data_IF_553145880549
#
_entry.id   IF_553145880549
#
_cell.length_a   1.000
_cell.length_b   1.000
_cell.length_c   1.000
_cell.angle_alpha   90.00
_cell.angle_beta   90.00
_cell.angle_gamma   90.00
#
_symmetry.space_group_name_H-M   'P 1'
#
loop_
_entity.id
_entity.type
_entity.pdbx_description
1 polymer ?
#
# COMPACT_ATOMS: atom_id res chain seq x y z
N UNK A 1 -9.67 -11.52 9.08
CA UNK A 1 -9.59 -11.21 7.85
C UNK A 1 -10.22 -9.46 8.06
N UNK A 2 -9.56 -8.74 9.43
CA UNK A 2 -9.66 -7.56 8.92
C UNK A 2 -8.93 -5.74 8.05
N UNK A 3 -9.91 -5.12 8.40
CA UNK A 3 -9.23 -4.30 7.09
C UNK A 3 -8.39 -3.15 8.49
N UNK A 4 -8.54 -3.18 9.58
CA UNK A 4 -7.96 -2.73 10.71
C UNK A 4 -6.39 -2.31 10.49
N UNK A 5 -5.84 -1.58 10.94
CA UNK A 5 -4.03 -1.10 10.96
C UNK A 5 -4.10 -1.89 12.34
N UNK A 6 -3.09 -3.16 12.25
CA UNK A 6 -2.28 -3.35 13.35
C UNK A 6 -1.11 -2.58 13.98
N UNK A 7 -1.20 -2.37 14.80
CA UNK A 7 -0.56 -1.66 16.10
C UNK A 7 1.22 -1.76 15.97
N UNK A 8 1.26 -3.00 15.60
CA UNK A 8 2.81 -3.66 15.30
C UNK A 8 3.29 -2.45 13.43
N UNK A 9 2.37 -2.22 12.99
CA UNK A 9 2.66 -1.74 11.67
C UNK A 9 3.18 -0.45 11.80
N UNK A 10 2.64 0.78 12.81
CA UNK A 10 2.51 2.37 13.12
C UNK A 10 3.97 2.38 13.14
N UNK A 11 5.12 1.76 13.86
CA UNK A 11 6.45 2.67 13.09
C UNK A 11 6.90 2.65 12.01
N UNK A 12 7.18 1.39 11.20
CA UNK A 12 7.42 1.83 9.58
C UNK A 12 6.25 2.71 8.69
N UNK A 13 4.97 2.83 9.29
CA UNK A 13 4.53 3.65 8.59
C UNK A 13 4.69 5.33 8.87
N UNK A 14 5.29 5.28 10.38
CA UNK A 14 5.37 6.67 10.72
C UNK A 14 7.31 6.97 10.02
N UNK A 15 7.95 6.17 9.57
CA UNK A 15 9.49 5.97 8.97
C UNK A 15 8.63 6.39 7.53
N UNK A 16 7.89 5.89 7.02
CA UNK A 16 7.15 6.10 5.24
C UNK A 16 6.96 7.73 5.81
N UNK A 17 6.08 8.17 6.54
CA UNK A 17 5.60 9.39 6.42
C UNK A 17 6.60 10.65 6.75
N UNK A 18 7.53 10.14 7.84
CA UNK A 18 8.81 11.11 7.68
C UNK A 18 9.40 11.11 6.59
N UNK A 19 9.54 10.23 5.94
CA UNK A 19 10.19 10.53 4.61
C UNK A 19 9.39 10.98 3.07
N UNK A 20 8.38 10.89 3.49
CA UNK A 20 7.54 12.03 2.64
C UNK A 20 7.15 13.36 2.83
N UNK A 21 7.68 13.56 4.15
CA UNK A 21 7.69 15.10 4.49
C UNK A 21 9.12 15.46 3.86
N UNK A 22 10.25 14.74 4.32
CA UNK A 22 11.44 15.08 3.75
C UNK A 22 11.60 15.22 2.27
N UNK A 23 11.00 14.34 1.61
CA UNK A 23 10.76 14.43 0.25
C UNK A 23 9.38 15.38 -0.54
N UNK A 24 9.47 16.33 -0.72
CA UNK A 24 8.12 16.94 -0.94
C UNK A 24 7.37 16.52 -2.46
N UNK A 25 8.52 16.12 -3.32
CA UNK A 25 8.46 16.10 -4.90
C UNK A 25 8.55 14.23 -5.09
N UNK A 26 8.10 13.38 -3.92
CA UNK A 26 8.27 12.06 -3.90
C UNK A 26 6.12 11.79 -3.94
N UNK A 27 6.01 10.85 -4.65
CA UNK A 27 4.55 10.19 -4.09
C UNK A 27 4.57 8.67 -3.41
N UNK A 28 3.85 8.40 -3.14
CA UNK A 28 3.57 6.87 -2.59
C UNK A 28 2.27 6.49 -3.05
N UNK A 29 2.65 5.14 -3.72
CA UNK A 29 1.67 4.04 -3.82
C UNK A 29 1.61 3.27 -2.96
N UNK A 30 0.24 2.56 -2.25
CA UNK A 30 -0.05 1.90 -1.85
C UNK A 30 -1.04 0.44 -2.48
N UNK A 31 -0.37 -0.64 -2.31
CA UNK A 31 -0.94 -1.99 -3.31
C UNK A 31 -1.86 -2.98 -1.95
N UNK A 32 -2.54 -3.44 -1.96
CA UNK A 32 -3.24 -4.44 -1.06
C UNK A 32 -3.19 -5.58 -1.59
N UNK A 33 -3.65 -6.53 -1.13
CA UNK A 33 -3.75 -8.11 -1.53
C UNK A 33 -4.13 -9.14 -0.80
N UNK A 34 -5.19 -10.14 -1.19
CA UNK A 34 -5.42 -11.03 -0.25
C UNK A 34 -5.24 -12.04 -1.06
N UNK A 35 -4.94 -13.33 0.18
CA UNK A 35 -4.82 -14.76 -0.89
C UNK A 35 -5.98 -15.19 -1.58
N UNK A 36 -5.97 -16.07 -2.59
CA UNK A 36 -6.76 -16.51 -3.46
C UNK A 36 -7.99 -16.89 -2.80
N UNK A 37 -8.35 -17.36 -1.45
CA UNK A 37 -9.23 -18.30 -0.77
C UNK A 37 -10.60 -17.05 -0.65
N UNK A 38 -11.80 -17.78 -0.77
CA UNK A 38 -13.18 -16.88 -0.52
C UNK A 38 -13.31 -16.06 -1.65
N UNK A 39 -14.47 -15.20 -1.09
CA UNK A 39 -15.17 -14.40 -3.04
C UNK A 39 -14.35 -13.52 -3.45
N UNK A 40 -13.91 -13.22 -4.48
CA UNK A 40 -13.05 -12.46 -5.42
C UNK A 40 -13.52 -11.17 -5.48
N UNK A 41 -14.90 -10.34 -4.75
CA UNK A 41 -15.19 -9.10 -4.99
C UNK A 41 -15.33 -8.64 -3.38
N UNK A 42 -15.12 -9.79 -2.36
CA UNK A 42 -15.08 -9.86 -0.90
C UNK A 42 -13.75 -9.18 -0.94
N UNK A 43 -12.77 -10.11 -1.32
CA UNK A 43 -11.53 -9.86 -1.56
C UNK A 43 -10.80 -8.87 -1.59
N UNK A 44 -11.22 -8.29 -2.74
CA UNK A 44 -10.91 -6.88 -3.91
C UNK A 44 -11.59 -5.60 -2.44
N UNK A 45 -12.56 -5.57 -2.24
CA UNK A 45 -12.84 -4.77 -0.98
C UNK A 45 -12.54 -5.05 0.21
N UNK A 46 -11.89 -6.02 0.79
CA UNK A 46 -11.10 -5.78 1.91
C UNK A 46 -9.81 -5.28 1.64
N UNK A 47 -9.13 -6.02 0.17
CA UNK A 47 -7.88 -5.16 0.50
C UNK A 47 -7.80 -3.81 -0.20
N UNK A 48 -8.91 -3.40 -1.16
CA UNK A 48 -9.32 -1.68 -0.90
C UNK A 48 -9.16 -1.33 0.44
N UNK A 49 -10.19 -1.58 0.93
CA UNK A 49 -10.29 -1.09 2.50
C UNK A 49 -8.94 -0.74 3.42
N UNK A 50 -8.34 -2.17 3.41
CA UNK A 50 -7.21 -1.86 4.02
C UNK A 50 -5.96 -0.81 3.26
N UNK A 51 -5.43 -0.65 1.70
CA UNK A 51 -5.06 0.20 1.50
C UNK A 51 -5.24 1.83 1.48
N UNK A 52 -6.34 1.64 1.98
CA UNK A 52 -7.17 2.65 2.09
C UNK A 52 -7.55 3.42 3.39
N UNK A 53 -7.06 2.41 4.63
CA UNK A 53 -7.03 2.78 5.62
C UNK A 53 -5.66 3.27 6.32
N UNK A 54 -4.71 2.62 5.71
CA UNK A 54 -2.91 3.01 5.70
C UNK A 54 -2.79 4.36 5.19
N UNK A 55 -3.52 4.74 3.90
CA UNK A 55 -3.62 5.95 3.08
C UNK A 55 -3.93 6.99 4.05
N UNK A 56 -5.25 6.92 4.84
CA UNK A 56 -6.19 7.67 5.49
C UNK A 56 -4.95 8.07 6.72
N UNK A 57 -4.41 6.97 7.66
CA UNK A 57 -3.49 7.41 8.70
C UNK A 57 -2.50 8.24 8.49
N UNK A 58 -1.95 7.94 6.94
CA UNK A 58 -0.63 8.38 6.63
C UNK A 58 -0.81 10.08 6.19
N UNK A 59 -2.31 10.24 5.44
CA UNK A 59 -2.17 11.46 5.44
C UNK A 59 -2.83 12.37 6.82
N UNK A 60 -3.69 11.81 7.54
CA UNK A 60 -3.85 12.24 8.77
C UNK A 60 -3.01 12.94 9.36
N UNK A 61 -2.36 11.83 10.05
CA UNK A 61 -1.05 11.86 10.60
C UNK A 61 -0.32 12.87 10.61
N UNK A 62 0.57 12.92 9.23
CA UNK A 62 1.19 13.43 8.31
C UNK A 62 0.88 14.88 7.87
N UNK A 63 0.20 14.56 7.48
CA UNK A 63 -1.11 16.08 7.17
C UNK A 63 -0.25 16.51 5.57
N UNK A 64 -0.41 14.88 4.67
CA UNK A 64 0.03 14.41 3.31
C UNK A 64 -1.03 14.72 2.55
N UNK A 65 -1.04 15.70 1.83
CA UNK A 65 -1.64 16.07 0.39
C UNK A 65 -2.09 14.58 -0.42
N UNK A 66 -3.74 14.53 -0.61
CA UNK A 66 -4.20 13.32 -1.22
C UNK A 66 -3.66 12.79 -2.29
N UNK A 67 -3.11 13.89 -3.09
CA UNK A 67 -2.75 13.88 -4.75
C UNK A 67 -1.21 13.22 -4.67
N UNK A 68 -0.35 12.82 -3.44
CA UNK A 68 0.45 12.40 -2.90
C UNK A 68 0.67 11.21 -2.84
N UNK A 69 -0.52 10.23 -2.48
CA UNK A 69 -0.75 8.80 -1.74
C UNK A 69 -1.59 8.66 -2.81
N UNK A 70 -1.78 7.40 -3.46
CA UNK A 70 -2.64 6.81 -4.15
C UNK A 70 -2.41 5.11 -3.05
N UNK A 71 -3.93 4.76 -3.24
CA UNK A 71 -3.94 3.41 -2.65
C UNK A 71 -5.05 2.87 -3.48
N UNK A 72 -4.36 1.55 -4.16
CA UNK A 72 -5.63 0.65 -4.99
C UNK A 72 -5.56 -1.05 -3.81
N UNK A 73 -6.58 -1.49 -3.65
CA UNK A 73 -6.66 -2.92 -3.71
C UNK A 73 -6.66 -3.82 -4.74
N UNK A 74 -6.15 -4.96 -5.02
CA UNK A 74 -5.88 -6.14 -5.68
C UNK A 74 -6.30 -7.76 -5.21
N UNK A 75 -6.92 -7.67 -4.97
CA UNK A 75 -7.53 -8.92 -3.97
C UNK A 75 -6.41 -9.80 -4.51
N UNK A 76 -6.93 -11.04 -4.90
CA UNK A 76 -6.36 -11.86 -5.20
C UNK A 76 -5.25 -12.07 -6.11
N UNK A 77 -5.95 -11.37 -7.23
CA UNK A 77 -5.53 -11.03 -8.53
C UNK A 77 -3.96 -10.83 -8.81
N UNK A 78 -3.25 -10.74 -8.03
CA UNK A 78 -1.73 -9.96 -8.26
C UNK A 78 -0.94 -10.76 -6.59
N UNK A 79 -0.78 -12.46 -7.01
CA UNK A 79 -0.03 -13.30 -5.80
C UNK A 79 1.44 -12.91 -6.18
N UNK A 80 1.96 -13.37 -5.17
CA UNK A 80 3.87 -13.07 -5.24
C UNK A 80 3.69 -14.65 -5.24
N UNK A 81 3.00 -15.84 -4.64
CA UNK A 81 2.93 -17.25 -4.82
C UNK A 81 2.08 -17.43 -5.76
N UNK A 82 1.88 -18.04 -6.76
CA UNK A 82 0.87 -18.24 -7.95
C UNK A 82 0.11 -19.90 -7.11
N UNK A 83 0.51 -20.61 -6.36
CA UNK A 83 -0.05 -21.78 -5.92
C UNK A 83 0.49 -22.57 -4.58
N UNK A 84 -0.06 -21.32 -3.29
CA UNK A 84 0.61 -21.54 -2.29
C UNK A 84 0.02 -22.69 -1.42
N UNK A 85 1.24 -23.99 -1.07
CA UNK A 85 0.54 -25.21 -0.41
C UNK A 85 0.06 -25.31 0.74
N UNK A 86 0.60 -24.13 1.45
CA UNK A 86 0.70 -24.45 2.96
C UNK A 86 0.36 -23.19 3.53
N UNK A 87 -0.21 -22.72 5.09
CA UNK A 87 -0.81 -21.29 5.88
C UNK A 87 0.61 -20.14 5.67
N UNK A 88 1.80 -20.84 5.44
CA UNK A 88 2.53 -19.51 5.32
C UNK A 88 2.99 -19.03 4.02
N UNK A 89 2.96 -20.15 3.05
CA UNK A 89 2.91 -19.51 2.07
C UNK A 89 1.61 -18.57 1.70
N UNK A 90 0.50 -18.81 1.94
CA UNK A 90 -1.36 -18.44 1.91
C UNK A 90 -0.47 -16.95 2.64
N UNK A 91 0.02 -16.89 3.60
CA UNK A 91 0.52 -15.73 4.77
C UNK A 91 0.97 -14.37 3.55
N UNK A 92 2.27 -14.97 3.30
CA UNK A 92 2.78 -13.94 1.80
C UNK A 92 2.02 -13.30 0.63
N UNK A 93 0.68 -14.00 0.59
CA UNK A 93 0.10 -13.26 -0.69
C UNK A 93 -0.66 -12.03 0.51
N UNK A 94 -1.20 -12.08 1.28
CA UNK A 94 -1.69 -11.55 2.37
C UNK A 94 -0.78 -10.29 2.67
N UNK A 95 -0.44 -9.08 1.91
CA UNK A 95 0.59 -7.96 2.04
C UNK A 95 -0.08 -6.79 1.67
N UNK A 96 0.75 -6.14 2.08
CA UNK A 96 0.71 -4.50 1.42
C UNK A 96 1.75 -4.42 0.93
N UNK A 97 2.00 -3.77 -0.10
CA UNK A 97 2.96 -2.95 -1.02
C UNK A 97 3.22 -1.70 -0.84
N UNK A 98 4.50 -1.14 -0.87
CA UNK A 98 4.17 0.26 -0.67
C UNK A 98 5.74 0.61 -2.05
N UNK A 99 5.18 1.46 -2.26
CA UNK A 99 6.13 1.79 -3.85
C UNK A 99 6.42 3.70 -3.53
N UNK A 100 7.48 4.17 -3.54
CA UNK A 100 7.89 5.56 -3.59
C UNK A 100 7.99 5.46 -5.19
N UNK A 101 7.55 6.97 -5.77
CA UNK A 101 7.76 7.28 -7.15
C UNK A 101 8.46 9.07 -6.82
N UNK A 102 9.18 9.12 -7.82
CA UNK A 102 9.68 10.67 -7.79
C UNK A 102 8.73 11.40 -8.96
N UNK A 103 8.17 12.47 -8.79
CA UNK A 103 7.49 13.30 -9.92
C UNK A 103 8.91 13.76 -10.80
N UNK A 104 8.97 12.99 -11.94
CA UNK A 104 9.93 13.63 -13.05
C UNK A 104 9.27 14.87 -13.67
N UNK A 105 8.81 15.76 -13.08
CA UNK A 105 8.48 16.97 -13.71
C UNK A 105 9.80 18.19 -13.25
N UNK A 106 11.01 17.42 -13.49
CA UNK A 106 12.01 18.80 -13.97
C UNK A 106 13.05 18.28 -14.88
N UNK A 107 12.30 18.83 -15.97
CA UNK A 107 13.40 19.82 -16.98
C UNK A 107 14.51 18.80 -17.60
N UNK A 108 13.67 18.05 -18.58
CA UNK A 108 14.62 17.96 -19.82
C UNK A 108 14.56 18.89 -20.76
N UNK A 109 16.17 19.83 -20.32
CA UNK A 109 16.41 21.06 -20.96
C UNK A 109 17.77 20.54 -21.67
N UNK A 110 17.94 19.57 -22.68
CA UNK A 110 18.90 19.80 -23.06
C UNK A 110 19.60 20.61 -23.55
N UNK A 111 20.45 21.26 -23.17
CA UNK A 111 21.57 22.25 -24.29
C UNK A 111 22.65 21.33 -25.21
#
# INVERSE_FOLDING_TARGET
NSAELEPEMKPDLDKLMDFLLDHPDMKLKISGHTDARGDSVLNYKLSQARADAIKDYIMEKGKIRQSRISAKGYGSNQPLIKDPENAQERSVNRRVEFKLLENKSKNVTNR
#
